data_IF_061295118970
#
_entry.id   IF_061295118970
#
_cell.length_a   1.000
_cell.length_b   1.000
_cell.length_c   1.000
_cell.angle_alpha   90.00
_cell.angle_beta   90.00
_cell.angle_gamma   90.00
#
_symmetry.space_group_name_H-M   'P 1'
#
loop_
_entity.id
_entity.type
_entity.pdbx_description
1 polymer ?
#
# COMPACT_ATOMS: atom_id res chain seq x y z
N UNK A 1 -23.33 6.51 -43.44
CA UNK A 1 -22.21 6.54 -42.63
C UNK A 1 -22.33 5.20 -41.63
N UNK A 2 -21.65 4.59 -41.67
CA UNK A 2 -20.87 3.06 -40.93
C UNK A 2 -20.30 3.83 -39.50
N UNK A 3 -20.56 3.47 -38.02
CA UNK A 3 -19.73 3.53 -37.19
C UNK A 3 -19.15 2.46 -37.04
N UNK A 4 -17.64 2.53 -36.63
CA UNK A 4 -16.59 1.29 -36.45
C UNK A 4 -16.43 1.83 -34.76
N UNK A 5 -17.25 0.69 -34.36
CA UNK A 5 -16.68 0.82 -32.80
C UNK A 5 -15.48 0.11 -32.78
N UNK A 6 -14.67 0.84 -32.26
CA UNK A 6 -12.93 0.45 -31.88
C UNK A 6 -13.04 0.30 -30.24
N UNK A 7 -13.15 -1.24 -30.72
CA UNK A 7 -12.71 -2.50 -29.00
C UNK A 7 -11.12 -2.09 -28.67
N UNK A 8 -11.09 -1.35 -27.89
CA UNK A 8 -9.41 -1.29 -27.19
C UNK A 8 -9.38 -2.59 -26.69
N UNK A 9 -8.21 -3.25 -27.04
CA UNK A 9 -8.04 -4.17 -26.00
C UNK A 9 -7.66 -3.34 -24.25
N UNK A 10 -7.93 -4.45 -23.18
CA UNK A 10 -8.14 -4.11 -22.41
C UNK A 10 -6.85 -3.43 -21.85
N UNK A 11 -6.74 -2.71 -21.57
CA UNK A 11 -5.71 -1.52 -21.18
C UNK A 11 -4.82 -1.77 -20.02
N UNK A 12 -3.43 -2.51 -19.97
CA UNK A 12 -3.13 -2.82 -18.41
C UNK A 12 -3.09 -1.73 -17.46
N UNK A 13 -3.41 -0.79 -17.20
CA UNK A 13 -4.16 0.22 -16.60
C UNK A 13 -5.25 0.35 -16.11
N UNK A 14 -6.71 -0.44 -16.55
CA UNK A 14 -7.27 -0.50 -16.56
C UNK A 14 -7.76 -2.27 -15.86
N UNK A 15 -6.40 -2.72 -16.13
CA UNK A 15 -6.68 -4.28 -15.47
C UNK A 15 -5.81 -3.94 -14.10
N UNK A 16 -4.93 -2.91 -14.28
CA UNK A 16 -4.42 -2.70 -12.87
C UNK A 16 -5.56 -2.07 -11.76
N UNK A 17 -6.23 -0.80 -12.19
CA UNK A 17 -7.69 -0.35 -11.43
C UNK A 17 -8.41 -1.47 -11.34
N UNK A 18 -8.79 -2.70 -11.75
CA UNK A 18 -10.15 -3.57 -11.35
C UNK A 18 -9.20 -4.31 -10.46
N UNK A 19 -7.55 -4.72 -10.41
CA UNK A 19 -7.09 -5.44 -9.34
C UNK A 19 -6.95 -4.88 -7.74
N UNK A 20 -6.85 -3.44 -8.18
CA UNK A 20 -6.93 -2.78 -6.70
C UNK A 20 -8.15 -2.71 -6.58
N UNK A 21 -9.05 -2.32 -7.01
CA UNK A 21 -10.49 -2.06 -6.83
C UNK A 21 -11.33 -3.17 -5.65
N UNK A 22 -10.65 -4.63 -6.50
CA UNK A 22 -10.88 -5.75 -5.69
C UNK A 22 -10.46 -6.10 -4.53
N UNK A 23 -8.92 -5.46 -4.04
CA UNK A 23 -8.06 -5.68 -3.03
C UNK A 23 -9.02 -5.02 -2.22
N UNK A 24 -9.39 -3.64 -2.49
CA UNK A 24 -9.53 -2.53 -1.49
C UNK A 24 -11.20 -3.13 -0.95
N UNK A 25 -11.94 -3.39 -2.03
CA UNK A 25 -13.33 -3.75 -1.91
C UNK A 25 -13.73 -5.13 -0.87
N UNK A 26 -12.96 -6.19 -0.62
CA UNK A 26 -12.04 -7.03 0.13
C UNK A 26 -11.94 -6.94 1.30
N UNK A 27 -11.17 -5.85 1.59
CA UNK A 27 -11.08 -5.51 3.23
C UNK A 27 -11.60 -4.46 3.66
N UNK A 28 -12.67 -3.44 2.64
CA UNK A 28 -13.32 -2.37 2.90
C UNK A 28 -14.80 -2.85 4.13
N UNK A 29 -15.43 -3.91 4.09
CA UNK A 29 -16.24 -4.28 5.31
C UNK A 29 -15.35 -4.71 6.74
N UNK A 30 -13.73 -4.72 6.51
CA UNK A 30 -12.90 -5.27 7.29
C UNK A 30 -12.10 -4.24 8.54
N UNK A 31 -11.76 -3.26 7.40
CA UNK A 31 -10.83 -1.71 7.84
C UNK A 31 -12.14 -1.21 8.40
N UNK A 32 -11.81 -0.88 9.76
CA UNK A 32 -12.82 0.34 10.65
C UNK A 32 -11.76 1.84 10.65
N UNK A 33 -12.37 2.26 9.37
CA UNK A 33 -11.31 3.55 9.45
C UNK A 33 -11.86 4.82 10.34
N UNK A 34 -12.45 4.48 11.42
CA UNK A 34 -12.28 5.63 12.71
C UNK A 34 -11.40 5.07 13.67
N UNK A 35 -11.00 3.50 13.33
CA UNK A 35 -10.03 2.82 14.85
C UNK A 35 -8.67 3.56 14.03
N UNK A 36 -8.23 4.02 12.75
CA UNK A 36 -7.56 4.13 11.84
C UNK A 36 -6.32 5.23 12.94
N UNK A 37 -4.96 5.04 12.93
CA UNK A 37 -4.24 5.63 13.61
C UNK A 37 -4.06 6.85 12.66
N UNK A 38 -3.94 8.36 13.39
CA UNK A 38 -3.33 9.08 12.38
C UNK A 38 -1.70 9.21 11.63
N UNK A 39 -2.34 9.63 10.18
CA UNK A 39 -0.87 8.66 9.16
C UNK A 39 0.05 9.40 9.78
N UNK A 40 0.36 10.37 10.09
CA UNK A 40 1.41 11.47 10.57
C UNK A 40 2.32 10.90 11.62
N UNK A 41 1.65 10.09 12.88
CA UNK A 41 2.18 9.99 13.64
C UNK A 41 2.04 8.54 13.52
N UNK A 42 1.89 7.66 13.11
CA UNK A 42 1.80 5.87 12.36
C UNK A 42 3.46 6.19 12.22
N UNK A 43 3.29 7.32 11.17
CA UNK A 43 4.67 7.09 10.33
C UNK A 43 5.81 7.22 10.78
N UNK A 44 5.69 8.62 12.09
CA UNK A 44 6.65 9.23 12.83
C UNK A 44 7.23 7.46 13.94
N UNK A 45 6.27 6.91 14.43
CA UNK A 45 6.36 5.57 15.31
C UNK A 45 7.31 4.97 14.49
N UNK A 46 6.81 4.60 13.27
CA UNK A 46 7.14 3.63 12.73
C UNK A 46 8.82 4.11 11.62
N UNK A 47 9.13 5.35 11.83
CA UNK A 47 10.49 5.24 11.18
C UNK A 47 11.13 5.42 12.63
N UNK A 48 10.88 6.12 13.50
CA UNK A 48 11.76 5.86 15.03
C UNK A 48 12.06 4.02 15.36
N UNK A 49 11.23 3.36 15.37
CA UNK A 49 11.12 2.39 15.30
C UNK A 49 11.91 1.55 14.51
N UNK A 50 12.02 1.87 13.11
CA UNK A 50 13.12 1.08 12.49
C UNK A 50 14.84 1.79 12.12
N UNK A 51 14.62 2.84 12.84
CA UNK A 51 16.03 3.54 12.94
C UNK A 51 16.74 2.38 14.23
N UNK A 52 15.77 2.50 15.07
CA UNK A 52 16.15 1.82 16.71
C UNK A 52 16.85 0.28 16.44
N UNK A 53 15.51 -0.35 15.60
CA UNK A 53 15.84 -1.83 14.74
C UNK A 53 17.50 -1.86 14.43
N UNK A 54 17.23 -1.06 13.60
CA UNK A 54 18.58 -0.89 12.30
C UNK A 54 19.75 -0.81 13.46
N UNK A 55 19.64 0.55 13.92
CA UNK A 55 20.73 0.78 15.45
C UNK A 55 21.16 -0.53 16.48
N UNK A 56 20.51 -1.01 16.77
CA UNK A 56 20.63 -2.82 17.67
C UNK A 56 20.93 -3.63 16.84
N UNK A 57 21.06 -3.50 15.42
CA UNK A 57 21.80 -4.46 14.72
C UNK A 57 22.95 -4.46 14.35
N UNK A 58 23.37 -3.01 14.21
CA UNK A 58 25.00 -2.92 14.12
C UNK A 58 25.48 -2.85 15.37
N UNK A 59 24.62 -2.27 16.45
CA UNK A 59 25.92 -2.47 17.75
C UNK A 59 25.90 -4.00 18.23
N UNK A 60 24.75 -4.77 17.50
CA UNK A 60 25.32 -6.26 18.03
C UNK A 60 26.24 -6.94 16.85
N UNK A 61 26.49 -6.26 16.01
CA UNK A 61 27.44 -7.21 14.67
C UNK A 61 28.83 -6.11 15.40
N UNK A 62 28.83 -4.84 16.19
CA UNK A 62 30.21 -4.28 16.51
C UNK A 62 30.77 -4.88 17.97
N UNK A 63 29.97 -5.78 18.63
CA UNK A 63 30.32 -6.48 20.20
C UNK A 63 30.76 -8.25 19.48
N UNK A 64 30.46 -8.38 18.58
CA UNK A 64 30.90 -9.94 17.97
C UNK A 64 32.10 -9.56 17.33
#
# INVERSE_FOLDING_TARGET
MKNKVIVKDKDEWSSLANFIGNIIAKYADEIDFDSLPDPDVYLQKRYIYESYKAYMKFRNKKMK
#
